data_IF_135837603649
#
_entry.id   IF_135837603649
#
_cell.length_a   1.000
_cell.length_b   1.000
_cell.length_c   1.000
_cell.angle_alpha   90.00
_cell.angle_beta   90.00
_cell.angle_gamma   90.00
#
_symmetry.space_group_name_H-M   'P 1'
#
loop_
_entity.id
_entity.type
_entity.pdbx_description
1 polymer ?
#
# COMPACT_ATOMS: atom_id res chain seq x y z
N UNK A 1 11.91 27.58 -1.97
CA UNK A 1 11.98 26.52 -2.99
C UNK A 1 10.39 26.96 -3.64
N UNK A 2 10.60 26.36 -4.97
CA UNK A 2 9.24 26.29 -5.59
C UNK A 2 9.42 24.94 -6.46
N UNK A 3 7.70 24.29 -5.74
CA UNK A 3 6.60 23.14 -5.80
C UNK A 3 6.39 22.91 -7.97
N UNK A 4 7.04 22.47 -7.96
CA UNK A 4 6.32 21.90 -9.00
C UNK A 4 6.20 20.43 -10.20
N UNK A 5 5.12 20.06 -10.66
CA UNK A 5 4.86 18.69 -11.12
C UNK A 5 5.63 18.45 -12.03
N UNK A 6 6.50 17.08 -12.29
CA UNK A 6 7.34 16.60 -13.06
C UNK A 6 6.97 15.41 -14.00
N UNK A 7 6.46 15.15 -15.03
CA UNK A 7 6.24 13.79 -15.94
C UNK A 7 7.89 12.92 -15.77
N UNK A 8 7.53 12.02 -14.47
CA UNK A 8 8.95 11.11 -14.63
C UNK A 8 8.99 10.53 -16.31
N UNK A 9 8.09 9.87 -16.74
CA UNK A 9 8.02 9.01 -18.08
C UNK A 9 8.79 9.66 -18.89
N UNK A 10 8.70 11.13 -19.42
CA UNK A 10 10.18 11.97 -19.90
C UNK A 10 11.34 11.58 -19.51
N UNK A 11 12.45 10.74 -20.38
CA UNK A 11 13.39 10.41 -20.17
C UNK A 11 14.48 11.58 -19.35
N UNK A 12 14.51 12.47 -19.71
CA UNK A 12 15.51 13.63 -19.27
C UNK A 12 14.41 14.25 -17.83
N UNK A 13 13.49 14.10 -17.50
CA UNK A 13 13.23 14.20 -15.62
C UNK A 13 13.48 13.07 -15.27
N UNK A 14 13.30 12.04 -15.86
CA UNK A 14 13.20 10.39 -15.04
C UNK A 14 14.82 10.91 -14.33
N UNK A 15 15.77 10.56 -15.58
CA UNK A 15 17.26 10.75 -15.09
C UNK A 15 17.79 11.98 -13.96
N UNK A 16 16.86 13.23 -14.29
CA UNK A 16 17.34 14.03 -13.20
C UNK A 16 17.05 13.61 -11.55
N UNK A 17 15.48 13.12 -11.42
CA UNK A 17 14.91 12.56 -10.77
C UNK A 17 15.46 11.86 -9.58
N UNK A 18 15.74 10.54 -10.75
CA UNK A 18 16.80 9.23 -10.09
C UNK A 18 17.89 9.67 -9.81
N UNK A 19 19.19 10.34 -10.02
CA UNK A 19 20.21 11.01 -9.82
C UNK A 19 19.82 11.74 -8.29
N UNK A 20 18.74 12.96 -8.06
CA UNK A 20 18.47 13.09 -6.80
C UNK A 20 18.42 12.09 -6.09
N UNK A 21 16.95 11.19 -6.08
CA UNK A 21 16.93 9.71 -5.21
C UNK A 21 17.86 9.28 -5.25
N UNK A 22 18.78 8.53 -5.75
CA UNK A 22 19.70 8.50 -5.58
C UNK A 22 20.83 8.47 -4.26
N UNK A 23 21.22 9.72 -4.51
CA UNK A 23 21.87 10.66 -3.70
C UNK A 23 21.69 10.73 -2.22
N UNK A 24 19.78 10.53 -2.32
CA UNK A 24 19.27 10.45 -0.83
C UNK A 24 19.00 8.93 -0.42
N UNK A 25 20.18 8.05 -0.61
CA UNK A 25 19.86 6.67 -0.50
C UNK A 25 18.61 5.88 -0.68
N UNK A 26 17.84 6.15 -1.72
CA UNK A 26 17.26 5.47 -2.45
C UNK A 26 17.62 5.09 -4.33
N UNK A 27 18.04 3.60 -3.81
CA UNK A 27 18.70 2.76 -4.94
C UNK A 27 17.80 2.40 -6.17
N UNK A 28 17.20 1.28 -5.54
CA UNK A 28 16.37 0.35 -6.07
C UNK A 28 15.16 1.03 -6.52
N UNK A 29 15.03 0.85 -7.96
CA UNK A 29 13.76 1.35 -9.12
C UNK A 29 13.96 0.50 -10.20
N UNK A 30 12.35 -0.12 -9.85
CA UNK A 30 11.84 -1.42 -10.52
C UNK A 30 11.05 -0.25 -11.79
N UNK A 31 11.23 -0.66 -12.70
CA UNK A 31 10.76 -0.28 -14.00
C UNK A 31 8.99 -0.94 -14.17
N UNK A 32 8.85 -1.51 -13.31
CA UNK A 32 7.13 -2.06 -13.30
C UNK A 32 6.64 -0.70 -12.06
N UNK A 33 7.54 -0.47 -11.21
CA UNK A 33 7.02 0.30 -10.29
C UNK A 33 6.99 1.88 -10.67
N UNK A 34 8.25 2.31 -11.15
CA UNK A 34 7.98 3.60 -11.80
C UNK A 34 7.08 3.82 -13.05
N UNK A 35 6.58 2.82 -13.76
CA UNK A 35 5.53 2.78 -14.81
C UNK A 35 4.16 2.83 -13.63
N UNK A 36 4.11 2.33 -12.68
CA UNK A 36 2.89 2.84 -11.82
C UNK A 36 2.43 3.77 -11.62
N UNK A 37 3.97 4.99 -11.22
CA UNK A 37 3.91 6.11 -10.80
C UNK A 37 2.73 7.43 -11.89
N UNK A 38 1.84 7.84 -11.32
CA UNK A 38 0.81 8.36 -12.27
C UNK A 38 1.22 10.25 -11.62
N UNK A 39 1.66 11.00 -10.69
CA UNK A 39 2.12 11.91 -10.15
C UNK A 39 3.32 12.09 -9.55
N UNK A 40 3.92 13.30 -9.80
CA UNK A 40 5.86 13.67 -8.82
C UNK A 40 5.90 15.10 -8.93
N UNK A 41 5.79 15.32 -7.80
CA UNK A 41 6.52 16.65 -7.19
C UNK A 41 7.72 16.71 -6.48
N UNK A 42 8.03 17.78 -7.42
CA UNK A 42 9.49 18.06 -7.17
C UNK A 42 9.39 19.84 -6.32
N UNK A 43 10.23 19.88 -5.10
CA UNK A 43 10.83 21.04 -4.68
C UNK A 43 12.17 21.40 -5.13
N UNK A 44 12.02 23.02 -6.11
CA UNK A 44 13.03 22.90 -6.50
C UNK A 44 13.71 24.06 -5.85
N UNK A 45 15.44 24.19 -6.15
CA UNK A 45 16.19 25.58 -5.45
C UNK A 45 17.31 25.94 -6.52
N UNK A 46 17.19 26.65 -7.10
CA UNK A 46 18.54 27.09 -7.82
C UNK A 46 18.65 26.10 -9.34
N UNK A 47 17.63 25.62 -9.76
CA UNK A 47 17.28 24.66 -10.49
C UNK A 47 17.90 23.29 -10.36
N UNK A 48 18.05 23.15 -8.67
CA UNK A 48 18.76 21.72 -8.13
C UNK A 48 16.79 21.09 -7.40
N UNK A 49 16.42 19.66 -7.26
CA UNK A 49 15.94 18.95 -6.87
C UNK A 49 16.30 18.90 -5.52
N UNK A 50 15.20 19.14 -4.57
CA UNK A 50 15.63 18.92 -3.30
C UNK A 50 14.58 18.92 -2.52
N UNK A 51 13.46 18.30 -2.64
CA UNK A 51 12.26 17.33 -2.23
C UNK A 51 11.69 16.70 -3.28
N UNK A 52 11.49 15.45 -2.98
CA UNK A 52 10.37 14.94 -4.12
C UNK A 52 9.73 14.06 -3.44
N UNK A 53 8.28 13.74 -4.11
CA UNK A 53 7.37 12.75 -3.53
C UNK A 53 6.59 12.47 -5.11
N UNK A 54 6.08 10.89 -4.95
CA UNK A 54 5.14 10.39 -6.14
C UNK A 54 4.20 9.53 -5.87
N UNK A 55 2.70 9.88 -6.24
CA UNK A 55 1.90 9.05 -6.22
C UNK A 55 1.87 8.02 -6.94
N UNK A 56 1.05 6.42 -6.42
CA UNK A 56 1.05 5.41 -7.36
C UNK A 56 -0.07 4.55 -6.51
N UNK A 57 -1.29 5.07 -7.16
CA UNK A 57 -2.27 4.50 -7.02
C UNK A 57 -3.16 4.83 -5.24
N UNK A 58 -2.90 4.07 -4.33
CA UNK A 58 -3.25 4.70 -2.95
C UNK A 58 -1.83 4.29 -2.58
N UNK A 59 -0.77 4.70 -2.90
CA UNK A 59 0.64 4.36 -2.27
C UNK A 59 1.15 5.77 -2.50
N UNK A 60 2.09 6.55 -1.48
CA UNK A 60 2.65 7.70 -2.22
C UNK A 60 4.34 7.14 -1.82
N UNK A 61 4.90 7.09 -2.53
CA UNK A 61 6.11 6.47 -3.22
C UNK A 61 7.63 7.74 -3.13
N UNK A 62 8.43 7.42 -3.13
CA UNK A 62 9.85 7.99 -3.50
C UNK A 62 9.95 9.58 -2.56
N UNK A 63 9.63 9.52 -1.37
CA UNK A 63 9.54 10.45 -0.47
C UNK A 63 10.73 10.57 -0.25
N UNK A 64 11.52 11.85 -0.18
CA UNK A 64 12.97 12.59 0.14
C UNK A 64 12.35 13.78 0.08
N UNK A 65 14.21 13.93 1.07
CA UNK A 65 14.17 15.53 1.27
C UNK A 65 15.58 15.80 1.35
N UNK A 66 16.51 16.45 0.61
CA UNK A 66 18.25 16.56 0.90
C UNK A 66 18.06 16.83 1.95
N UNK A 67 19.31 16.43 2.83
CA UNK A 67 20.07 16.25 4.09
C UNK A 67 20.38 18.05 4.22
N UNK A 68 20.78 18.75 3.37
CA UNK A 68 20.92 20.22 3.21
C UNK A 68 20.16 21.26 3.09
N UNK A 69 18.51 20.48 3.05
CA UNK A 69 17.43 22.02 3.08
C UNK A 69 17.79 21.98 4.31
N UNK A 70 17.68 23.69 4.71
CA UNK A 70 17.00 23.96 6.37
C UNK A 70 15.73 24.18 6.43
N UNK A 71 15.13 23.46 8.24
CA UNK A 71 14.06 22.78 8.13
C UNK A 71 12.90 21.94 7.78
N UNK A 72 14.34 20.67 7.31
CA UNK A 72 14.29 19.81 6.68
C UNK A 72 12.38 18.62 7.20
N UNK A 73 12.37 18.70 8.13
CA UNK A 73 11.10 18.05 8.85
C UNK A 73 10.33 19.29 8.24
N UNK A 74 10.07 20.51 8.24
CA UNK A 74 8.81 21.25 7.64
C UNK A 74 8.63 21.34 6.41
N UNK A 75 9.88 20.76 5.60
CA UNK A 75 10.10 20.64 4.36
C UNK A 75 9.24 19.15 3.80
N UNK A 76 9.61 18.19 4.90
CA UNK A 76 8.81 16.81 4.69
C UNK A 76 7.45 16.71 5.15
N UNK A 77 6.94 17.85 6.09
CA UNK A 77 5.56 17.71 6.01
C UNK A 77 4.94 18.49 5.02
N UNK A 78 5.41 19.44 4.54
CA UNK A 78 4.76 20.20 3.57
C UNK A 78 4.47 19.28 2.03
N UNK A 79 6.07 18.63 1.71
CA UNK A 79 5.56 17.27 0.83
C UNK A 79 4.96 16.46 0.79
N UNK A 80 4.41 15.68 2.11
CA UNK A 80 3.83 14.74 2.51
C UNK A 80 2.24 15.21 2.27
N UNK A 81 1.94 16.72 2.96
CA UNK A 81 0.50 17.09 3.00
C UNK A 81 0.21 16.91 1.75
N UNK A 82 1.26 18.05 1.07
CA UNK A 82 0.94 18.22 -0.60
C UNK A 82 0.57 17.07 -1.45
N UNK A 83 1.38 15.81 -1.08
CA UNK A 83 0.94 14.30 -1.91
C UNK A 83 -0.63 14.07 -1.27
N UNK A 84 -0.56 13.89 -0.17
CA UNK A 84 -2.17 13.51 0.50
C UNK A 84 -3.03 14.80 0.03
N UNK A 85 -3.08 15.85 -0.24
CA UNK A 85 -4.12 16.85 -0.46
C UNK A 85 -4.27 16.46 -2.43
N UNK A 86 -3.09 16.15 -3.57
CA UNK A 86 -3.55 15.82 -4.28
C UNK A 86 -4.34 14.36 -4.86
N UNK A 87 -3.30 13.45 -4.25
CA UNK A 87 -4.42 12.12 -3.94
C UNK A 87 -5.85 12.54 -3.62
N UNK A 88 -6.59 13.33 -2.21
CA UNK A 88 -7.59 13.57 -2.43
C UNK A 88 -8.37 14.27 -3.32
N UNK A 89 -7.80 15.01 -4.38
CA UNK A 89 -8.07 15.40 -5.90
C UNK A 89 -8.94 14.51 -6.77
N UNK A 90 -7.77 13.31 -6.61
CA UNK A 90 -7.94 12.04 -7.36
C UNK A 90 -8.72 10.92 -6.85
N UNK A 91 -9.70 11.47 -5.74
CA UNK A 91 -10.47 10.72 -5.01
C UNK A 91 -9.78 9.65 -4.02
N UNK A 92 -8.68 9.70 -3.85
CA UNK A 92 -8.04 8.44 -2.71
C UNK A 92 -7.94 8.93 -1.11
N UNK A 93 -8.56 8.48 -0.49
CA UNK A 93 -9.02 8.81 0.58
C UNK A 93 -8.00 8.42 1.94
N UNK A 94 -7.53 6.74 0.98
CA UNK A 94 -7.11 5.85 2.27
C UNK A 94 -5.59 5.59 0.83
N UNK A 95 -4.39 6.04 2.21
CA UNK A 95 -3.17 5.98 1.61
C UNK A 95 -2.03 5.40 2.35
N UNK A 96 -1.48 4.53 1.71
CA UNK A 96 -0.24 4.00 1.95
C UNK A 96 0.63 4.54 1.70
N UNK A 97 1.77 4.15 2.59
CA UNK A 97 3.45 4.33 3.10
C UNK A 97 4.25 3.51 3.17
N UNK A 98 5.21 3.39 2.17
CA UNK A 98 6.21 1.94 2.65
C UNK A 98 7.23 2.41 3.04
N UNK A 99 8.17 2.61 4.23
CA UNK A 99 9.20 3.13 4.82
C UNK A 99 10.15 2.38 6.02
N UNK A 100 11.36 2.90 6.07
CA UNK A 100 11.96 2.67 7.11
C UNK A 100 11.80 3.13 8.66
N UNK A 101 11.95 2.30 9.35
CA UNK A 101 11.27 2.35 10.82
C UNK A 101 11.70 3.63 11.08
N UNK A 102 12.99 4.16 10.96
CA UNK A 102 13.06 5.80 11.55
C UNK A 102 12.21 6.82 11.22
N UNK A 103 11.53 6.21 10.39
CA UNK A 103 10.72 7.87 9.86
C UNK A 103 9.19 7.47 10.12
N UNK A 104 8.89 6.56 10.71
CA UNK A 104 7.39 6.05 11.32
C UNK A 104 7.03 7.50 11.90
N UNK A 105 7.87 7.96 12.76
CA UNK A 105 7.66 9.21 13.46
C UNK A 105 7.08 10.08 12.85
N UNK A 106 8.07 10.73 12.14
CA UNK A 106 7.76 11.70 10.46
C UNK A 106 6.75 11.95 9.79
N UNK A 107 5.89 10.39 9.23
CA UNK A 107 4.99 10.10 8.87
C UNK A 107 3.65 10.32 9.98
N UNK A 108 4.46 9.50 11.49
CA UNK A 108 3.03 9.95 12.59
C UNK A 108 2.78 11.43 12.46
N UNK A 109 3.39 12.78 12.76
CA UNK A 109 2.83 14.26 12.51
C UNK A 109 2.25 14.77 11.56
N UNK A 110 2.34 13.65 10.38
CA UNK A 110 1.41 13.98 9.20
C UNK A 110 0.26 13.11 8.98
N UNK A 111 -0.13 12.27 10.14
CA UNK A 111 -1.33 11.57 10.66
C UNK A 111 -1.53 10.45 9.73
N UNK A 112 -0.21 9.58 9.60
CA UNK A 112 -0.29 8.55 9.14
C UNK A 112 -0.18 7.53 10.30
N UNK A 113 -0.67 6.29 10.66
CA UNK A 113 -0.39 4.99 11.38
C UNK A 113 0.16 3.89 10.97
N UNK A 114 0.81 3.40 11.88
CA UNK A 114 1.84 2.51 11.50
C UNK A 114 0.95 0.85 11.93
N UNK A 115 0.91 0.19 10.56
CA UNK A 115 0.11 -1.10 10.63
C UNK A 115 1.20 -1.99 10.80
N UNK A 116 2.61 -1.95 10.41
CA UNK A 116 3.50 -3.13 10.97
C UNK A 116 4.61 -2.56 10.78
N UNK A 117 5.59 -2.48 12.07
CA UNK A 117 7.03 -1.87 11.96
C UNK A 117 8.46 -3.16 12.49
N UNK A 118 8.84 -3.49 10.96
CA UNK A 118 10.41 -4.52 11.21
C UNK A 118 11.24 -3.89 11.36
N UNK A 119 12.34 -4.76 11.52
CA UNK A 119 13.57 -3.98 11.55
C UNK A 119 13.93 -3.63 10.12
N UNK A 120 13.37 -4.00 9.25
CA UNK A 120 13.88 -3.62 8.09
C UNK A 120 12.98 -2.38 7.14
N UNK A 121 11.82 -2.46 7.59
CA UNK A 121 10.44 -1.69 7.23
C UNK A 121 9.66 -1.38 8.21
N UNK A 122 8.45 -0.62 7.59
CA UNK A 122 7.24 -0.18 7.97
C UNK A 122 6.40 0.26 7.42
N UNK A 123 5.16 -0.67 6.87
CA UNK A 123 3.87 0.28 6.78
C UNK A 123 3.13 0.92 7.33
N UNK A 124 2.60 1.61 6.85
CA UNK A 124 1.78 2.93 7.32
C UNK A 124 0.45 3.39 6.11
N UNK A 125 -0.31 3.65 7.42
CA UNK A 125 -1.37 4.38 6.56
C UNK A 125 -2.46 5.51 6.97
N UNK A 126 -2.79 6.20 6.32
CA UNK A 126 -3.67 7.66 6.53
C UNK A 126 -4.84 7.45 5.41
N UNK A 127 -6.08 8.04 6.44
CA UNK A 127 -7.56 8.09 6.03
C UNK A 127 -8.42 7.20 6.73
N UNK A 128 -9.57 6.96 6.07
CA UNK A 128 -10.75 6.25 6.21
C UNK A 128 -11.92 6.12 5.12
N UNK A 129 -12.03 5.19 5.56
CA UNK A 129 -12.01 3.99 6.21
C UNK A 129 -10.22 3.14 6.17
N UNK A 130 -9.98 2.94 7.26
CA UNK A 130 -8.95 2.47 8.00
C UNK A 130 -8.65 0.56 7.76
N UNK A 131 -7.16 0.11 8.05
CA UNK A 131 -7.66 -1.08 8.06
C UNK A 131 -8.37 -1.87 9.44
N UNK A 132 -8.45 -0.64 11.01
CA UNK A 132 -9.35 -1.20 11.81
C UNK A 132 -10.63 -0.87 11.61
N UNK A 133 -10.84 -0.07 10.67
CA UNK A 133 -12.68 -0.24 10.23
C UNK A 133 -12.76 -0.87 9.96
N UNK A 134 -12.06 -1.91 8.77
CA UNK A 134 -12.03 -2.98 7.85
C UNK A 134 -11.84 -4.14 8.45
N UNK A 135 -11.38 -4.43 9.23
CA UNK A 135 -11.13 -5.88 10.63
C UNK A 135 -12.58 -5.39 11.27
N UNK A 136 -12.84 -4.64 11.67
CA UNK A 136 -14.47 -4.32 12.85
C UNK A 136 -15.27 -5.00 11.38
N UNK A 137 -15.53 -4.79 10.33
CA UNK A 137 -16.84 -5.22 9.54
C UNK A 137 -16.29 -6.86 8.86
N UNK A 138 -15.33 -7.49 9.67
CA UNK A 138 -15.42 -8.81 8.87
C UNK A 138 -16.03 -9.07 10.13
N UNK A 139 -16.96 -10.49 9.07
CA UNK A 139 -17.44 -11.31 10.03
C UNK A 139 -16.83 -12.12 11.13
N UNK A 140 -17.25 -11.67 12.39
CA UNK A 140 -16.39 -12.30 13.63
C UNK A 140 -16.63 -14.16 14.00
N UNK A 141 -15.85 -14.47 13.65
CA UNK A 141 -16.10 -16.31 14.66
C UNK A 141 -16.09 -16.39 16.17
N UNK A 142 -16.90 -16.58 16.48
CA UNK A 142 -16.90 -16.79 18.07
C UNK A 142 -15.71 -17.10 18.81
N UNK A 143 -15.38 -16.51 18.88
CA UNK A 143 -13.39 -17.03 19.91
C UNK A 143 -13.69 -17.24 21.17
N UNK A 144 -13.16 -18.68 20.79
CA UNK A 144 -13.02 -19.50 22.61
C UNK A 144 -10.89 -19.00 22.33
N UNK A 145 -11.34 -18.51 23.50
CA UNK A 145 -9.55 -18.41 23.86
C UNK A 145 -8.21 -18.94 23.22
N UNK A 146 -8.89 -20.60 23.41
CA UNK A 146 -7.79 -21.52 22.30
C UNK A 146 -8.38 -21.79 21.00
N UNK A 147 -8.63 -20.80 20.30
CA UNK A 147 -9.27 -20.84 18.95
C UNK A 147 -8.24 -20.72 17.93
N UNK A 148 -8.18 -22.44 17.05
CA UNK A 148 -6.69 -21.77 15.79
C UNK A 148 -7.45 -21.37 14.71
N UNK A 149 -7.33 -20.14 14.22
CA UNK A 149 -7.98 -19.38 13.19
C UNK A 149 -6.37 -19.15 12.20
N UNK A 150 -7.09 -19.45 10.80
CA UNK A 150 -6.04 -19.66 9.65
C UNK A 150 -6.77 -18.40 8.98
N UNK A 151 -5.93 -17.42 8.30
CA UNK A 151 -5.56 -16.91 7.09
C UNK A 151 -4.78 -17.11 6.12
N UNK A 152 -6.15 -17.14 5.13
CA UNK A 152 -5.67 -17.08 3.58
C UNK A 152 -5.67 -15.84 2.30
N UNK A 153 -4.77 -15.23 1.40
CA UNK A 153 -4.59 -14.61 0.47
C UNK A 153 -4.43 -15.49 -0.84
N UNK A 154 -5.47 -15.35 -1.44
CA UNK A 154 -5.64 -15.68 -2.58
C UNK A 154 -5.76 -14.60 -3.86
N UNK A 155 -5.09 -15.02 -4.78
CA UNK A 155 -6.03 -13.75 -6.37
C UNK A 155 -6.95 -14.56 -6.97
N UNK A 156 -6.82 -16.27 -6.75
CA UNK A 156 -7.97 -17.00 -7.40
C UNK A 156 -8.61 -16.65 -9.05
N UNK A 157 -7.46 -16.55 -10.00
CA UNK A 157 -7.92 -15.75 -11.14
C UNK A 157 -7.45 -16.89 -12.20
N UNK A 158 -8.92 -17.98 -12.31
CA UNK A 158 -9.71 -18.11 -11.70
C UNK A 158 -9.35 -18.93 -10.09
N UNK A 159 -10.47 -19.78 -9.69
CA UNK A 159 -10.13 -20.58 -8.59
C UNK A 159 -10.19 -21.84 -9.12
N UNK A 160 -9.09 -22.85 -8.71
CA UNK A 160 -9.52 -23.57 -9.15
C UNK A 160 -8.64 -25.16 -8.27
N UNK A 161 -9.00 -26.23 -8.14
CA UNK A 161 -8.69 -27.46 -7.33
C UNK A 161 -7.20 -27.32 -6.63
N UNK A 162 -6.67 -26.43 -6.82
CA UNK A 162 -5.38 -26.24 -6.15
C UNK A 162 -5.46 -25.45 -5.31
N UNK A 163 -6.32 -24.57 -5.47
CA UNK A 163 -6.70 -23.40 -4.44
C UNK A 163 -8.04 -24.13 -3.67
N UNK A 164 -8.99 -24.54 -4.07
CA UNK A 164 -10.03 -25.65 -3.08
C UNK A 164 -9.08 -26.39 -2.30
N UNK A 165 -7.93 -27.34 -2.62
CA UNK A 165 -7.36 -28.32 -1.81
C UNK A 165 -6.58 -27.19 -0.50
N UNK A 166 -6.14 -26.58 -0.80
CA UNK A 166 -5.51 -25.45 0.07
C UNK A 166 -6.53 -24.81 1.68
N UNK A 167 -7.63 -24.70 0.77
CA UNK A 167 -8.46 -24.26 1.46
C UNK A 167 -8.93 -25.45 2.68
N UNK A 168 -9.04 -26.59 1.81
CA UNK A 168 -9.53 -27.38 2.98
C UNK A 168 -8.84 -28.39 3.46
N UNK A 169 -7.58 -28.46 3.52
CA UNK A 169 -6.82 -28.62 4.14
C UNK A 169 -6.38 -28.04 5.46
N UNK A 170 -6.28 -26.16 5.26
CA UNK A 170 -6.60 -25.17 6.45
C UNK A 170 -8.13 -25.67 7.26
N UNK A 171 -9.10 -25.52 6.56
CA UNK A 171 -10.45 -26.03 7.26
C UNK A 171 -10.40 -27.32 8.10
N UNK A 172 -9.61 -28.33 7.97
CA UNK A 172 -9.46 -29.37 8.39
C UNK A 172 -8.46 -29.22 9.84
N UNK A 173 -7.88 -28.11 9.65
CA UNK A 173 -6.64 -28.18 10.65
C UNK A 173 -6.95 -27.12 11.69
N UNK A 174 -7.74 -26.38 11.66
CA UNK A 174 -8.09 -25.09 12.14
C UNK A 174 -9.58 -24.60 12.56
N UNK A 175 -10.18 -24.12 13.23
CA UNK A 175 -11.30 -23.96 13.59
C UNK A 175 -12.64 -23.01 13.16
N UNK A 176 -10.78 -22.10 12.61
CA UNK A 176 -12.06 -21.27 11.42
C UNK A 176 -10.62 -20.37 10.69
N UNK A 177 -11.37 -20.64 9.46
CA UNK A 177 -10.40 -20.10 8.50
C UNK A 177 -11.03 -18.83 7.25
N UNK A 178 -10.15 -17.52 7.30
CA UNK A 178 -10.87 -16.18 7.01
C UNK A 178 -10.18 -16.55 5.43
N UNK A 179 -10.39 -16.41 4.08
CA UNK A 179 -10.14 -16.14 2.73
C UNK A 179 -10.08 -15.22 2.36
N UNK A 180 -9.22 -14.47 2.07
CA UNK A 180 -8.90 -12.76 1.41
C UNK A 180 -8.86 -12.90 -0.21
N UNK A 181 -9.88 -12.44 -0.34
CA UNK A 181 -9.60 -12.35 -2.63
C UNK A 181 -8.99 -11.15 -2.63
N UNK A 182 -7.95 -10.93 -2.78
CA UNK A 182 -7.11 -9.62 -3.71
C UNK A 182 -8.10 -8.61 -4.58
N UNK A 183 -8.06 -7.59 -4.06
CA UNK A 183 -9.24 -6.47 -4.90
C UNK A 183 -8.78 -6.29 -6.06
N UNK A 184 -7.19 -6.75 -6.64
CA UNK A 184 -6.65 -5.84 -7.34
C UNK A 184 -7.53 -5.86 -8.62
N UNK A 185 -7.41 -5.03 -9.32
CA UNK A 185 -8.47 -5.43 -11.08
C UNK A 185 -7.71 -5.70 -12.47
N UNK A 186 -6.37 -6.08 -11.77
CA UNK A 186 -5.66 -6.64 -12.63
C UNK A 186 -5.54 -7.63 -13.72
N UNK A 187 -6.71 -8.69 -13.61
CA UNK A 187 -6.84 -9.69 -13.78
C UNK A 187 -8.07 -9.82 -14.95
N UNK A 188 -7.79 -11.11 -15.74
CA UNK A 188 -8.95 -11.60 -16.52
C UNK A 188 -10.72 -11.65 -15.75
N UNK A 189 -10.68 -12.27 -14.47
CA UNK A 189 -12.00 -11.77 -14.01
C UNK A 189 -11.83 -10.81 -12.80
N UNK A 190 -13.12 -10.28 -12.75
CA UNK A 190 -13.27 -8.69 -11.95
C UNK A 190 -13.30 -9.49 -10.20
N UNK A 191 -13.19 -8.79 -8.92
CA UNK A 191 -12.45 -9.19 -7.89
C UNK A 191 -14.16 -9.53 -7.16
N UNK A 192 -14.94 -9.23 -7.61
CA UNK A 192 -16.49 -9.70 -7.30
C UNK A 192 -16.77 -11.00 -7.93
N UNK A 193 -16.32 -11.50 -8.92
CA UNK A 193 -16.28 -12.35 -9.87
C UNK A 193 -15.61 -13.39 -9.22
N UNK A 194 -14.34 -12.95 -8.69
CA UNK A 194 -13.80 -13.69 -8.05
C UNK A 194 -13.34 -14.69 -6.96
N UNK A 195 -14.33 -13.19 -5.42
CA UNK A 195 -14.91 -13.54 -4.85
C UNK A 195 -15.93 -14.56 -4.69
N UNK A 196 -17.44 -14.83 -5.68
CA UNK A 196 -18.32 -15.58 -5.71
C UNK A 196 -17.40 -17.02 -6.58
N UNK A 197 -16.73 -17.07 -7.34
CA UNK A 197 -15.74 -18.36 -7.65
C UNK A 197 -14.96 -19.08 -6.09
N UNK A 198 -14.70 -18.11 -5.15
CA UNK A 198 -14.10 -18.72 -3.70
C UNK A 198 -15.50 -19.19 -3.01
N UNK A 199 -16.17 -18.34 -2.82
CA UNK A 199 -17.60 -18.69 -2.08
C UNK A 199 -18.33 -19.76 -2.94
N UNK A 200 -18.54 -20.27 -3.84
CA UNK A 200 -19.24 -21.37 -4.40
C UNK A 200 -18.10 -22.68 -4.69
N UNK A 201 -17.08 -22.16 -4.70
CA UNK A 201 -15.87 -23.44 -4.42
C UNK A 201 -15.59 -23.67 -2.94
N UNK A 202 -15.97 -22.88 -2.10
CA UNK A 202 -16.08 -23.37 -0.62
C UNK A 202 -17.62 -22.94 0.13
N UNK A 203 -18.38 -23.79 -0.61
CA UNK A 203 -19.65 -23.51 0.13
C UNK A 203 -20.30 -24.63 0.86
N UNK A 204 -19.19 -25.83 1.09
CA UNK A 204 -19.83 -26.99 1.47
C UNK A 204 -17.99 -27.11 2.96
N UNK A 205 -18.05 -25.92 3.33
CA UNK A 205 -17.11 -25.85 4.37
C UNK A 205 -17.36 -24.80 5.42
N UNK A 206 -18.59 -25.25 6.08
CA UNK A 206 -19.00 -24.59 7.31
C UNK A 206 -18.00 -23.55 8.06
N UNK A 207 -17.26 -23.77 8.41
CA UNK A 207 -15.68 -22.93 8.90
C UNK A 207 -14.93 -22.27 8.47
N UNK A 208 -15.44 -21.50 6.83
CA UNK A 208 -14.80 -20.88 5.78
C UNK A 208 -15.74 -19.62 5.75
N UNK A 209 -14.51 -18.34 6.04
CA UNK A 209 -15.14 -16.83 5.87
C UNK A 209 -14.30 -16.49 4.81
N UNK A 210 -15.13 -16.58 3.06
CA UNK A 210 -14.43 -15.60 2.18
C UNK A 210 -14.66 -14.19 2.48
N UNK A 211 -13.55 -13.53 2.36
CA UNK A 211 -14.18 -11.73 2.22
C UNK A 211 -13.23 -11.15 1.05
N UNK A 212 -13.75 -9.77 1.13
CA UNK A 212 -12.79 -9.16 -0.11
C UNK A 212 -11.55 -8.53 0.39
N UNK A 213 -10.10 -9.01 -0.01
CA UNK A 213 -9.16 -8.08 0.57
C UNK A 213 -8.42 -6.79 -0.31
#
# INVERSE_FOLDING_TARGET
>A
MQVREINIHIKRNFAKWQAFLKKTGITEFSPKETQQVERTFVWEEDGEIMATGSIAGNVLKYIAVCSKVKGHGETFNELVSKLVNEAATMGRFHLFVFTKPQYVQSFGYVGFHALAVVDDGAIMENGTPDVHDYIQDLPHFADQDDSQIAGIVMNANPFTNGHRYLVEQASKENDHVYVFVVSQEASLFTAAERCQLVQAGCADLDNVTVVPG
#
